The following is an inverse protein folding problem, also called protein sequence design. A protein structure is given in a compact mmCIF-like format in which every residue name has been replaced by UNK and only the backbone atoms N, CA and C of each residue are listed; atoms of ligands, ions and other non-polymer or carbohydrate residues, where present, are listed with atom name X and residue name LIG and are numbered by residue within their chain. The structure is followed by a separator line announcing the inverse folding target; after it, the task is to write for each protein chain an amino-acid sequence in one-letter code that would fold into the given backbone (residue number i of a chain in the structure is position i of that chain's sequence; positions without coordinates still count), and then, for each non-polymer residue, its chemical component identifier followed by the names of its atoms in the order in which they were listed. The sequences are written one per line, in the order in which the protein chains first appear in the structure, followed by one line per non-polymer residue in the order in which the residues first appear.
data_IF_791930123114
#
_entry.id   IF_791930123114
#
_cell.length_a   1.000
_cell.length_b   1.000
_cell.length_c   1.000
_cell.angle_alpha   90.00
_cell.angle_beta   90.00
_cell.angle_gamma   90.00
#
_symmetry.space_group_name_H-M   'P 1'
#
loop_
_entity.id
_entity.type
_entity.pdbx_description
1 polymer ?
#
# COMPACT_ATOMS: atom_id res chain seq x y z
N UNK A 1 29.32 15.52 2.49
CA UNK A 1 28.51 14.96 3.02
C UNK A 1 26.99 15.68 2.92
N UNK A 2 25.99 15.21 2.34
CA UNK A 2 24.98 16.02 2.32
C UNK A 2 24.18 15.92 3.73
N UNK A 3 23.22 16.84 3.74
CA UNK A 3 22.61 16.98 5.18
C UNK A 3 21.20 16.94 5.01
N UNK A 4 20.29 16.31 3.99
CA UNK A 4 19.21 17.01 3.70
C UNK A 4 18.15 16.45 4.55
N UNK A 5 17.34 17.66 4.59
CA UNK A 5 16.11 17.21 5.37
C UNK A 5 15.05 16.59 4.78
N UNK A 6 14.61 15.05 6.18
CA UNK A 6 13.75 14.42 5.64
C UNK A 6 12.16 14.85 5.84
N UNK A 7 11.27 14.54 5.50
CA UNK A 7 9.70 14.86 5.91
C UNK A 7 9.23 13.78 6.05
N UNK A 8 8.83 12.86 7.48
CA UNK A 8 8.15 11.61 7.62
C UNK A 8 6.79 11.45 8.18
N UNK A 9 5.79 11.66 7.68
CA UNK A 9 4.15 11.60 7.19
C UNK A 9 3.76 10.27 7.83
N UNK A 10 3.29 10.75 8.62
CA UNK A 10 2.46 9.87 9.92
C UNK A 10 0.63 10.26 9.53
N UNK A 11 0.16 9.40 8.73
CA UNK A 11 -1.49 9.85 8.92
C UNK A 11 -1.73 8.90 10.06
N UNK A 12 -2.88 9.41 11.16
CA UNK A 12 -3.53 9.06 12.26
C UNK A 12 -4.69 8.57 12.22
N UNK A 13 -5.52 7.92 12.03
CA UNK A 13 -6.98 7.43 12.73
C UNK A 13 -7.44 6.32 13.65
N UNK A 14 -8.23 6.74 14.96
CA UNK A 14 -8.36 5.14 15.43
C UNK A 14 -7.47 4.57 15.66
N UNK A 15 -6.20 4.89 15.96
CA UNK A 15 -5.02 3.65 15.98
C UNK A 15 -4.77 3.74 17.37
N UNK A 16 -4.81 2.36 18.12
CA UNK A 16 -4.30 2.18 19.37
C UNK A 16 -3.58 2.63 20.08
N UNK A 17 -3.54 3.30 21.17
CA UNK A 17 -2.39 4.32 22.07
C UNK A 17 -1.23 3.79 21.96
N UNK A 18 -1.37 2.81 22.37
CA UNK A 18 0.46 2.23 22.43
C UNK A 18 0.52 1.98 20.99
N UNK A 19 0.27 1.61 20.46
CA UNK A 19 0.93 1.31 18.67
C UNK A 19 1.09 2.90 18.27
N UNK A 20 0.65 4.08 18.28
CA UNK A 20 1.08 5.13 17.93
C UNK A 20 2.20 5.66 18.56
N UNK A 21 2.07 5.21 19.95
CA UNK A 21 2.89 6.19 21.03
C UNK A 21 4.49 5.18 20.47
N UNK A 22 4.64 3.75 20.12
CA UNK A 22 5.46 3.09 19.48
C UNK A 22 5.98 3.84 18.50
N UNK A 23 4.97 3.96 17.32
CA UNK A 23 5.25 4.34 16.13
C UNK A 23 6.12 5.95 16.21
N UNK A 24 5.61 6.73 17.04
CA UNK A 24 5.90 8.14 17.40
C UNK A 24 7.43 8.07 17.60
N UNK A 25 8.07 7.48 19.09
CA UNK A 25 9.11 6.43 19.68
C UNK A 25 9.97 6.18 18.51
N UNK A 26 9.72 5.72 17.65
CA UNK A 26 10.97 5.40 16.84
C UNK A 26 11.26 6.64 15.65
N UNK A 27 10.05 7.23 15.49
CA UNK A 27 10.90 8.19 14.56
C UNK A 27 11.54 9.24 15.52
N UNK A 28 11.04 9.62 16.45
CA UNK A 28 12.11 10.47 17.64
C UNK A 28 13.32 10.06 17.81
N UNK A 29 13.65 8.64 17.82
CA UNK A 29 14.70 8.16 18.00
C UNK A 29 15.71 7.65 17.20
N UNK A 30 15.24 8.35 15.85
CA UNK A 30 16.11 8.19 14.43
C UNK A 30 17.25 8.62 14.88
N UNK A 31 18.77 7.73 14.76
CA UNK A 31 19.72 8.78 14.77
C UNK A 31 20.57 9.76 13.67
N UNK A 32 19.50 9.98 12.33
CA UNK A 32 19.74 10.99 11.80
C UNK A 32 18.96 12.34 12.25
N UNK A 33 19.26 13.29 12.77
CA UNK A 33 18.90 14.02 13.21
C UNK A 33 17.96 15.43 12.42
N UNK A 34 18.44 15.35 10.80
CA UNK A 34 17.90 16.48 10.18
C UNK A 34 16.48 15.91 9.78
N UNK A 35 15.74 15.63 10.54
CA UNK A 35 13.90 15.02 10.56
C UNK A 35 12.87 16.46 10.72
N UNK A 36 11.89 16.31 9.93
CA UNK A 36 10.86 16.87 10.49
C UNK A 36 9.92 15.52 10.38
N UNK A 37 9.10 15.30 11.55
CA UNK A 37 8.04 14.52 11.75
C UNK A 37 6.58 15.11 11.41
N UNK A 38 5.75 14.77 10.31
CA UNK A 38 4.46 15.28 10.32
C UNK A 38 3.13 14.31 10.53
N UNK A 39 2.75 14.84 12.18
CA UNK A 39 1.25 14.11 12.49
C UNK A 39 0.10 14.39 11.95
N UNK A 40 -0.61 13.40 11.13
CA UNK A 40 -1.89 14.45 10.68
C UNK A 40 -2.75 13.57 11.27
N UNK A 41 -4.05 13.75 12.25
CA UNK A 41 -4.58 13.29 12.89
C UNK A 41 -6.05 13.29 11.86
N UNK A 42 -6.67 13.35 11.25
CA UNK A 42 -7.49 12.96 10.27
C UNK A 42 -9.16 13.05 11.13
N UNK A 43 -8.98 13.46 12.11
CA UNK A 43 -10.18 14.03 12.99
C UNK A 43 -10.35 12.64 13.76
N UNK A 44 -9.62 11.73 14.67
CA UNK A 44 -9.58 10.69 15.68
C UNK A 44 -11.01 11.06 16.20
N UNK A 45 -11.90 10.60 16.79
CA UNK A 45 -12.68 10.50 18.08
C UNK A 45 -12.61 10.10 19.23
N UNK A 46 -11.40 9.53 19.42
CA UNK A 46 -10.52 9.06 20.28
C UNK A 46 -9.14 9.75 21.07
N UNK A 47 -8.14 9.48 21.85
CA UNK A 47 -7.37 10.26 22.50
C UNK A 47 -5.92 10.16 21.51
N UNK A 48 -6.70 10.04 20.18
CA UNK A 48 -5.05 9.97 18.97
C UNK A 48 -4.80 11.87 18.97
N UNK A 49 -5.33 12.35 18.61
CA UNK A 49 -5.06 14.03 18.57
C UNK A 49 -4.60 14.42 19.67
N UNK A 50 -4.73 14.02 21.03
CA UNK A 50 -4.26 14.72 22.41
C UNK A 50 -2.59 14.24 22.14
N UNK A 51 -2.05 12.90 21.90
CA UNK A 51 -1.29 12.03 22.21
C UNK A 51 -0.09 12.46 20.90
N UNK A 52 -0.35 12.99 20.06
CA UNK A 52 0.24 13.40 19.03
C UNK A 52 0.73 14.86 19.69
N UNK A 53 -0.58 15.89 19.69
CA UNK A 53 -0.05 16.88 20.82
C UNK A 53 1.32 16.61 21.51
N UNK A 54 0.77 15.74 22.45
CA UNK A 54 1.52 15.63 23.84
C UNK A 54 3.31 15.54 23.29
N UNK A 55 3.48 14.83 22.26
CA UNK A 55 4.48 14.50 21.88
C UNK A 55 5.33 15.77 20.99
N UNK A 56 4.15 16.42 20.26
CA UNK A 56 5.07 17.65 19.67
C UNK A 56 5.30 19.02 20.45
N UNK A 57 4.79 18.76 22.22
CA UNK A 57 5.18 19.65 23.12
C UNK A 57 6.22 19.43 23.68
N UNK A 58 7.10 18.10 23.08
CA UNK A 58 8.73 17.25 23.61
C UNK A 58 9.35 17.87 22.71
N UNK A 59 9.02 17.45 21.46
CA UNK A 59 10.21 17.74 20.46
C UNK A 59 9.65 18.58 19.24
N UNK A 60 10.21 19.67 18.99
CA UNK A 60 10.05 20.13 18.43
C UNK A 60 10.27 20.61 16.75
N UNK A 61 10.93 18.57 15.77
CA UNK A 61 10.68 18.38 14.70
C UNK A 61 9.47 17.90 14.42
N UNK A 62 8.15 17.69 15.38
CA UNK A 62 7.55 17.23 15.11
C UNK A 62 6.24 18.11 15.12
N UNK A 63 5.27 17.90 13.94
CA UNK A 63 4.81 19.26 13.40
C UNK A 63 3.30 18.25 13.71
N UNK A 64 1.85 18.31 14.03
CA UNK A 64 0.43 18.17 14.08
C UNK A 64 -0.02 18.64 13.28
N UNK A 65 -0.78 18.16 12.44
CA UNK A 65 -2.23 18.73 11.53
C UNK A 65 -3.66 18.11 11.85
N UNK A 66 -4.03 18.69 12.85
CA UNK A 66 -5.50 18.27 12.92
C UNK A 66 -6.62 18.80 11.72
N UNK A 67 -7.53 17.76 11.19
CA UNK A 67 -8.48 17.77 10.23
C UNK A 67 -9.51 17.15 10.21
N UNK A 68 -10.81 17.61 9.61
CA UNK A 68 -11.57 16.71 9.39
C UNK A 68 -11.55 15.55 8.45
N UNK A 69 -11.87 14.24 9.24
CA UNK A 69 -11.79 12.91 8.47
C UNK A 69 -12.60 13.12 7.16
N UNK A 70 -11.60 12.69 6.39
CA UNK A 70 -11.14 12.72 4.85
C UNK A 70 -10.87 11.59 4.80
N UNK A 71 -9.94 10.42 5.21
CA UNK A 71 -9.48 9.24 4.56
C UNK A 71 -8.42 9.26 4.40
N UNK A 72 -7.40 7.96 4.36
CA UNK A 72 -5.96 7.83 4.24
C UNK A 72 -5.43 8.73 3.91
N UNK A 73 -5.68 8.84 2.00
CA UNK A 73 -5.40 9.73 0.66
C UNK A 73 -5.66 11.12 1.49
N UNK A 74 -6.82 11.35 1.95
CA UNK A 74 -6.96 12.70 2.45
C UNK A 74 -5.80 13.56 3.33
N UNK A 75 -5.33 12.58 4.68
CA UNK A 75 -4.29 12.47 5.09
C UNK A 75 -3.23 12.52 4.95
N UNK A 76 -2.73 11.73 4.05
CA UNK A 76 -1.08 11.62 3.63
C UNK A 76 -1.27 12.31 2.70
N UNK A 77 -1.74 13.33 2.25
CA UNK A 77 -1.90 14.77 0.90
C UNK A 77 -1.28 15.71 1.84
N UNK A 78 -2.47 15.68 3.23
CA UNK A 78 -1.97 17.04 3.80
C UNK A 78 -0.95 16.93 4.58
N UNK A 79 0.05 15.84 4.89
CA UNK A 79 1.24 15.67 5.33
C UNK A 79 2.09 16.06 4.10
N UNK A 80 1.96 15.75 3.10
CA UNK A 80 2.73 16.02 2.20
C UNK A 80 2.93 17.46 1.29
N UNK A 81 1.63 17.82 1.63
CA UNK A 81 1.29 19.65 1.43
C UNK A 81 2.26 20.31 2.81
N UNK A 82 2.27 19.95 3.65
CA UNK A 82 2.81 20.79 5.03
C UNK A 82 4.16 20.26 5.11
N UNK A 83 5.03 19.48 4.23
CA UNK A 83 5.97 19.11 3.60
C UNK A 83 7.67 19.97 3.83
N UNK A 84 8.51 19.99 3.98
CA UNK A 84 9.46 21.08 3.99
C UNK A 84 10.49 20.79 3.00
N UNK A 85 10.82 19.07 4.08
CA UNK A 85 12.15 18.21 3.46
C UNK A 85 12.10 18.00 1.92
N UNK A 86 13.93 17.99 1.52
CA UNK A 86 14.38 17.44 0.32
C UNK A 86 13.90 16.03 -0.01
N UNK A 87 13.39 15.50 1.04
CA UNK A 87 12.85 14.01 0.73
C UNK A 87 11.86 13.82 1.53
N UNK A 88 10.86 12.97 1.28
CA UNK A 88 9.68 12.48 2.20
C UNK A 88 9.43 11.03 2.00
N UNK A 89 8.89 10.45 2.60
CA UNK A 89 8.42 9.27 3.43
C UNK A 89 7.24 9.04 3.94
N UNK A 90 6.40 7.82 4.10
CA UNK A 90 5.09 7.93 4.79
C UNK A 90 5.27 6.39 5.67
N UNK A 91 4.91 6.65 7.23
CA UNK A 91 4.60 5.66 7.70
C UNK A 91 2.82 5.50 8.04
N UNK A 92 2.49 4.61 8.63
CA UNK A 92 0.94 4.02 9.02
C UNK A 92 1.42 3.78 10.49
N UNK A 93 0.66 4.78 11.58
CA UNK A 93 0.41 4.97 12.54
C UNK A 93 0.70 4.05 13.54
N UNK A 94 0.31 2.87 13.84
CA UNK A 94 0.51 1.73 13.97
C UNK A 94 2.00 0.52 13.81
N UNK A 95 3.02 1.04 13.09
CA UNK A 95 3.57 0.87 12.41
C UNK A 95 5.40 1.31 13.29
N UNK A 96 6.40 0.66 13.18
CA UNK A 96 7.58 1.47 13.65
C UNK A 96 8.67 1.34 12.55
N UNK A 97 9.52 1.99 12.58
CA UNK A 97 10.91 1.59 12.13
C UNK A 97 12.15 1.69 12.61
N UNK A 98 13.25 1.03 12.18
CA UNK A 98 14.30 0.77 12.85
C UNK A 98 15.28 2.16 12.84
N UNK A 99 16.10 2.17 14.05
CA UNK A 99 16.18 3.27 14.49
C UNK A 99 17.30 4.16 14.17
N UNK A 100 18.16 3.25 13.17
CA UNK A 100 19.53 3.89 12.21
C UNK A 100 19.10 3.64 10.67
N UNK A 101 17.81 3.80 10.55
CA UNK A 101 17.29 4.08 8.93
C UNK A 101 17.37 5.06 7.89
N UNK A 102 17.17 6.20 8.47
CA UNK A 102 17.85 7.33 7.73
C UNK A 102 19.04 7.60 8.22
N UNK A 103 19.57 7.32 8.66
CA UNK A 103 21.55 7.48 8.79
C UNK A 103 21.79 7.08 7.59
N UNK A 104 21.55 5.62 7.69
CA UNK A 104 22.02 4.44 6.69
C UNK A 104 21.54 4.91 5.22
N UNK A 105 19.85 5.52 5.00
CA UNK A 105 19.60 5.70 3.61
C UNK A 105 20.42 7.40 3.05
N UNK A 106 20.71 8.12 4.12
CA UNK A 106 21.07 9.19 3.79
C UNK A 106 23.10 8.91 3.73
N UNK A 107 23.35 7.87 4.11
CA UNK A 107 25.16 7.84 3.62
C UNK A 107 25.18 6.72 2.40
N UNK A 108 24.14 6.26 2.16
CA UNK A 108 23.67 5.61 0.49
C UNK A 108 23.65 6.46 -0.33
N UNK A 109 22.82 7.65 0.23
CA UNK A 109 22.54 9.12 -1.01
C UNK A 109 24.35 9.63 -0.94
N UNK A 110 25.24 9.63 -0.24
CA UNK A 110 26.31 10.47 -0.36
C UNK A 110 26.95 10.00 -1.09
N UNK A 111 27.06 8.38 -1.65
CA UNK A 111 27.57 7.84 -2.34
C UNK A 111 26.74 7.51 -3.90
N UNK A 112 25.22 7.66 -4.09
CA UNK A 112 24.77 7.06 -4.88
C UNK A 112 23.94 8.78 -5.30
N UNK A 113 24.36 9.39 -6.53
CA UNK A 113 23.95 10.49 -7.25
C UNK A 113 22.64 9.86 -8.61
N UNK A 114 21.62 11.32 -8.44
CA UNK A 114 20.88 11.78 -8.75
C UNK A 114 19.34 10.46 -8.76
N UNK A 115 19.26 10.21 -7.51
CA UNK A 115 18.27 9.29 -7.14
C UNK A 115 16.77 10.17 -6.81
N UNK A 116 16.23 9.23 -7.48
CA UNK A 116 14.65 10.00 -7.30
C UNK A 116 13.89 9.05 -5.96
N UNK A 117 14.01 8.09 -6.19
CA UNK A 117 13.62 7.22 -4.89
C UNK A 117 14.47 6.15 -4.86
N UNK A 118 14.62 5.81 -3.19
CA UNK A 118 14.95 4.98 -2.75
C UNK A 118 13.78 4.06 -1.93
N UNK A 119 14.06 2.57 -2.22
CA UNK A 119 13.27 1.63 -1.65
C UNK A 119 13.69 0.42 -0.60
N UNK A 120 12.88 -0.15 -0.15
CA UNK A 120 13.42 -1.19 1.21
C UNK A 120 12.28 -2.09 1.23
N UNK A 121 12.92 -3.09 2.34
CA UNK A 121 12.05 -4.01 2.65
C UNK A 121 11.38 -3.58 3.83
N UNK A 122 9.86 -4.79 4.08
CA UNK A 122 8.99 -4.88 5.00
C UNK A 122 9.32 -6.35 6.03
N UNK A 123 9.00 -5.95 7.15
CA UNK A 123 9.10 -7.39 7.67
C UNK A 123 7.83 -6.97 8.56
N UNK A 124 6.49 -8.03 8.48
CA UNK A 124 5.28 -8.33 9.21
C UNK A 124 5.84 -9.14 10.65
N UNK A 125 5.33 -8.33 11.92
CA UNK A 125 5.62 -8.66 13.07
C UNK A 125 4.03 -9.04 13.67
N UNK A 126 4.53 -10.93 13.80
CA UNK A 126 2.84 -11.29 13.81
C UNK A 126 3.02 -12.12 14.98
N UNK A 127 2.37 -11.86 16.56
CA UNK A 127 2.83 -12.51 17.83
C UNK A 127 4.14 -12.48 18.15
N UNK A 128 4.94 -11.24 18.28
CA UNK A 128 6.33 -11.05 18.87
C UNK A 128 6.93 -12.14 17.29
N UNK A 129 6.86 -12.38 16.45
CA UNK A 129 7.93 -12.97 15.62
C UNK A 129 7.76 -12.43 14.26
N UNK A 130 8.78 -12.19 13.61
CA UNK A 130 9.25 -11.67 12.60
C UNK A 130 8.76 -12.36 11.37
N UNK A 131 8.11 -11.77 10.04
CA UNK A 131 7.81 -12.92 9.06
C UNK A 131 8.07 -11.93 7.78
N UNK A 132 8.71 -12.41 6.75
CA UNK A 132 9.62 -11.85 5.87
C UNK A 132 8.22 -12.89 4.62
N UNK A 133 8.45 -12.10 3.56
CA UNK A 133 7.33 -12.03 2.86
C UNK A 133 7.89 -13.20 1.82
N UNK A 134 6.87 -14.19 1.44
CA UNK A 134 7.56 -15.44 0.25
C UNK A 134 8.02 -15.22 -1.12
N UNK A 135 7.68 -13.95 -1.59
CA UNK A 135 8.25 -13.34 -2.42
C UNK A 135 9.53 -12.01 -2.20
N UNK A 136 10.57 -12.70 -2.00
CA UNK A 136 11.67 -12.08 -1.39
C UNK A 136 12.13 -11.15 -2.73
N UNK A 137 12.55 -9.58 -2.69
CA UNK A 137 12.98 -9.42 -3.57
C UNK A 137 14.14 -9.77 -3.97
N UNK A 138 14.44 -10.44 -5.41
CA UNK A 138 16.08 -10.75 -5.14
C UNK A 138 16.90 -9.99 -5.64
N UNK A 139 17.87 -9.31 -4.69
CA UNK A 139 19.32 -8.32 -4.91
C UNK A 139 19.81 -9.37 -3.48
N UNK A 140 20.89 -9.90 -4.05
CA UNK A 140 21.96 -10.44 -3.25
C UNK A 140 23.01 -9.42 -2.63
N UNK A 141 23.12 -8.25 -3.69
CA UNK A 141 23.97 -7.30 -3.02
C UNK A 141 23.33 -6.24 -2.16
N UNK A 142 23.68 -5.31 -1.12
CA UNK A 142 23.13 -4.45 -0.11
C UNK A 142 22.65 -3.14 -0.68
N UNK A 143 23.14 -3.22 -1.91
CA UNK A 143 22.59 -1.98 -2.43
C UNK A 143 22.57 -2.28 -3.89
N UNK A 144 21.30 -1.77 -4.74
CA UNK A 144 21.46 -1.45 -6.42
C UNK A 144 20.87 -0.65 -7.13
N UNK A 145 21.71 -0.02 -7.79
CA UNK A 145 20.91 1.16 -8.26
C UNK A 145 19.91 1.06 -9.84
N UNK A 146 18.62 0.69 -9.72
CA UNK A 146 17.92 1.02 -11.38
C UNK A 146 18.05 1.81 -11.91
N UNK A 147 18.60 1.83 -13.47
CA UNK A 147 17.96 3.24 -14.24
C UNK A 147 16.85 3.48 -15.30
N UNK A 148 16.53 4.06 -15.92
CA UNK A 148 14.63 4.50 -16.11
C UNK A 148 14.37 3.42 -16.57
N UNK A 149 15.07 2.26 -17.55
CA UNK A 149 14.43 1.43 -17.71
C UNK A 149 14.33 0.31 -17.16
N UNK A 150 14.87 0.32 -16.40
CA UNK A 150 14.46 -0.84 -14.89
C UNK A 150 13.76 -0.10 -13.65
N UNK A 151 13.21 1.04 -13.52
CA UNK A 151 12.41 1.92 -13.32
C UNK A 151 11.23 1.95 -13.57
N UNK A 152 11.00 1.71 -14.98
CA UNK A 152 9.79 1.28 -15.70
C UNK A 152 8.75 -0.16 -15.75
N UNK A 153 9.97 -1.07 -15.85
CA UNK A 153 9.65 -2.53 -15.10
C UNK A 153 9.40 -2.47 -13.59
N UNK A 154 10.01 -1.73 -12.62
CA UNK A 154 9.61 -1.81 -11.14
C UNK A 154 8.27 -1.11 -10.76
N UNK A 155 7.78 -0.16 -12.12
CA UNK A 155 6.52 0.28 -11.98
C UNK A 155 5.34 -0.67 -13.03
N UNK A 156 6.00 -1.63 -13.47
CA UNK A 156 4.88 -2.86 -13.53
C UNK A 156 4.89 -3.51 -12.97
N UNK A 157 6.11 -4.08 -12.17
CA UNK A 157 5.87 -4.93 -11.18
C UNK A 157 5.17 -4.43 -9.77
N UNK A 158 5.13 -3.16 -9.37
CA UNK A 158 4.01 -3.09 -8.49
C UNK A 158 2.46 -3.45 -8.60
N UNK A 159 2.20 -4.59 -9.70
CA UNK A 159 0.76 -4.47 -9.82
C UNK A 159 1.53 -5.92 -9.81
N UNK A 160 1.90 -7.03 -9.84
CA UNK A 160 2.14 -8.27 -9.08
C UNK A 160 1.88 -8.47 -8.07
N UNK A 161 0.54 -9.18 -7.85
CA UNK A 161 0.69 -9.59 -6.44
C UNK A 161 1.77 -10.73 -5.60
N UNK A 162 1.73 -9.68 -4.13
CA UNK A 162 3.03 -10.19 -3.11
C UNK A 162 4.56 -10.07 -3.52
N UNK A 163 4.68 -9.09 -4.76
CA UNK A 163 5.62 -8.49 -4.84
C UNK A 163 6.55 -7.64 -3.40
N UNK A 164 5.78 -7.07 -2.76
CA UNK A 164 5.91 -6.03 -2.11
C UNK A 164 6.15 -4.73 -1.99
N UNK A 165 6.91 -4.24 -3.65
CA UNK A 165 6.82 -3.32 -4.46
C UNK A 165 6.35 -2.03 -4.59
N UNK A 166 4.42 -2.40 -4.33
CA UNK A 166 3.37 -1.58 -4.30
C UNK A 166 3.42 -0.96 -2.95
N UNK A 167 3.91 -0.97 -1.94
CA UNK A 167 3.61 -0.41 -0.61
C UNK A 167 4.09 0.70 -0.36
N UNK A 168 3.21 2.09 0.05
CA UNK A 168 3.77 3.40 -0.08
C UNK A 168 5.05 3.78 1.00
N UNK A 169 4.91 2.54 1.91
CA UNK A 169 5.78 2.92 3.31
C UNK A 169 7.13 2.25 3.09
N UNK A 170 7.34 1.79 1.85
CA UNK A 170 8.54 1.14 1.89
C UNK A 170 9.78 1.92 0.99
N UNK A 171 9.43 3.75 1.20
CA UNK A 171 10.01 4.29 0.19
C UNK A 171 10.17 6.17 0.60
N UNK A 172 11.30 6.27 -0.06
CA UNK A 172 11.59 7.81 0.40
C UNK A 172 11.72 8.46 -1.02
N UNK A 173 11.27 9.22 -1.10
CA UNK A 173 10.86 9.73 -2.54
C UNK A 173 11.63 11.47 -2.24
N UNK A 174 11.82 11.89 -3.41
CA UNK A 174 13.21 13.26 -3.71
C UNK A 174 11.55 14.27 -4.08
N UNK A 175 11.54 15.55 -3.23
CA UNK A 175 10.39 16.13 -3.16
C UNK A 175 10.07 16.82 -4.48
N UNK A 176 11.25 17.77 -5.31
CA UNK A 176 11.36 18.53 -6.31
C UNK A 176 10.97 17.41 -7.45
N UNK A 177 11.57 16.60 -7.27
CA UNK A 177 10.61 15.24 -8.19
C UNK A 177 9.32 14.76 -8.52
N UNK A 178 8.93 14.77 -7.21
CA UNK A 178 7.48 14.35 -6.80
C UNK A 178 6.61 15.41 -7.64
N UNK A 179 7.10 16.80 -7.18
CA UNK A 179 6.53 18.00 -7.38
C UNK A 179 6.33 18.05 -9.12
N UNK A 180 7.48 17.92 -9.62
CA UNK A 180 7.41 17.55 -10.73
C UNK A 180 7.04 16.94 -11.64
N UNK A 181 6.84 15.63 -11.19
CA UNK A 181 5.87 14.44 -12.08
C UNK A 181 4.48 14.18 -11.28
N UNK A 182 3.98 14.95 -10.16
CA UNK A 182 2.75 14.89 -9.79
C UNK A 182 2.61 13.25 -9.03
N UNK A 183 3.68 13.10 -8.57
CA UNK A 183 3.71 11.74 -7.55
C UNK A 183 3.65 11.64 -6.12
N UNK A 184 2.32 11.84 -6.11
CA UNK A 184 1.51 11.96 -4.88
C UNK A 184 0.00 11.08 -4.82
N UNK A 185 -0.39 10.85 -3.73
CA UNK A 185 -1.84 10.12 -3.36
C UNK A 185 -2.96 10.90 -4.69
N UNK A 186 -3.49 10.08 -4.92
CA UNK A 186 -4.36 10.59 -5.94
C UNK A 186 -5.30 11.04 -5.26
N UNK A 187 -5.91 12.27 -5.24
CA UNK A 187 -7.16 12.55 -3.91
C UNK A 187 -8.78 11.93 -4.97
N UNK A 188 -8.80 11.92 -6.29
CA UNK A 188 -9.91 10.81 -6.60
C UNK A 188 -10.04 9.54 -5.65
N UNK A 189 -9.29 8.78 -5.15
CA UNK A 189 -8.86 7.69 -4.41
C UNK A 189 -9.44 7.79 -3.06
N UNK A 190 -9.69 6.85 -1.75
CA UNK A 190 -9.41 7.04 -0.96
C UNK A 190 -8.73 6.21 0.02
N UNK A 191 -8.82 4.61 -0.12
CA UNK A 191 -8.31 3.44 0.41
C UNK A 191 -8.19 2.35 -0.35
N UNK A 192 -7.80 1.39 -0.11
CA UNK A 192 -7.19 0.02 -1.38
C UNK A 192 -6.73 -0.54 -2.02
N UNK A 193 -5.97 0.47 -3.02
CA UNK A 193 -4.74 0.08 -3.26
C UNK A 193 -4.50 1.95 -4.49
N UNK A 194 -4.75 2.62 -3.12
CA UNK A 194 -3.98 3.91 -3.68
C UNK A 194 -2.36 4.32 -3.34
N UNK A 195 -1.65 3.59 -2.71
CA UNK A 195 -0.29 2.96 -2.08
C UNK A 195 0.17 2.64 -3.92
N UNK A 196 -0.68 1.47 -4.27
CA UNK A 196 -0.28 1.06 -5.75
C UNK A 196 0.18 1.88 -6.55
N UNK A 197 -0.68 2.72 -7.01
CA UNK A 197 -0.94 4.05 -7.65
C UNK A 197 0.42 4.97 -7.45
N UNK A 198 0.33 5.25 -5.99
CA UNK A 198 1.57 6.18 -5.78
C UNK A 198 3.24 5.67 -5.93
N UNK A 199 3.38 4.10 -5.88
CA UNK A 199 4.53 3.29 -6.26
C UNK A 199 4.06 3.12 -7.33
N UNK A 200 3.42 2.77 -8.32
CA UNK A 200 3.19 2.94 -9.71
C UNK A 200 4.23 4.35 -10.54
N UNK A 201 3.63 5.72 -10.09
CA UNK A 201 4.21 6.63 -10.67
C UNK A 201 5.72 7.13 -9.97
N UNK A 202 5.82 6.87 -8.72
CA UNK A 202 7.00 6.92 -8.07
C UNK A 202 8.25 6.61 -9.03
N UNK A 203 8.03 5.14 -9.42
CA UNK A 203 8.85 4.51 -10.04
C UNK A 203 8.94 4.50 -11.67
N UNK A 204 7.77 4.61 -12.28
CA UNK A 204 7.67 5.08 -13.81
C UNK A 204 8.01 6.25 -14.04
N UNK A 205 8.17 7.53 -13.71
CA UNK A 205 8.64 8.71 -13.86
C UNK A 205 10.33 8.54 -13.20
N UNK A 206 10.45 8.18 -12.45
CA UNK A 206 12.16 8.13 -11.67
C UNK A 206 13.14 7.35 -12.95
N UNK A 207 14.32 8.55 -12.91
CA UNK A 207 15.39 8.28 -14.06
C UNK A 207 16.31 7.51 -13.28
N UNK A 208 16.53 7.06 -11.77
CA UNK A 208 17.18 5.95 -10.82
C UNK A 208 16.33 6.40 -9.69
N UNK A 209 16.40 4.92 -9.41
CA UNK A 209 16.17 4.32 -7.98
C UNK A 209 16.87 3.57 -7.42
N UNK A 210 17.22 3.90 -6.02
CA UNK A 210 18.04 2.77 -5.39
C UNK A 210 17.38 1.89 -4.43
N UNK A 211 17.51 0.70 -4.83
CA UNK A 211 17.38 -0.56 -3.53
C UNK A 211 17.91 -0.32 -2.05
N UNK A 212 17.39 -0.22 -1.27
CA UNK A 212 18.58 -1.17 -0.24
C UNK A 212 18.12 -2.24 0.56
N UNK A 213 18.93 -4.00 0.81
CA UNK A 213 18.61 -4.41 0.73
C UNK A 213 18.37 -4.93 2.18
N UNK A 214 18.01 -4.06 3.05
CA UNK A 214 17.42 -4.15 4.94
C UNK A 214 15.79 -3.89 4.87
N UNK A 215 15.63 -4.46 6.01
CA UNK A 215 14.02 -4.71 6.66
C UNK A 215 13.81 -3.36 7.74
N UNK A 216 13.70 -2.45 7.13
CA UNK A 216 13.83 -1.20 8.16
C UNK A 216 12.54 -0.95 8.49
N UNK A 217 11.38 -1.16 8.07
CA UNK A 217 9.60 -1.14 8.23
C UNK A 217 9.45 -2.23 8.96
N UNK A 218 8.92 -1.92 10.40
CA UNK A 218 8.23 -2.79 10.97
C UNK A 218 6.55 -2.91 10.77
N UNK A 219 5.64 -4.04 9.75
CA UNK A 219 4.18 -4.12 9.62
C UNK A 219 4.08 -4.40 11.00
N UNK A 220 3.34 -4.18 11.79
CA UNK A 220 2.38 -4.77 12.67
C UNK A 220 1.16 -5.45 12.47
N UNK A 221 1.17 -6.61 12.71
CA UNK A 221 -0.42 -7.36 12.40
C UNK A 221 -1.32 -7.22 13.38
N UNK A 222 -2.27 -6.33 12.62
CA UNK A 222 -3.31 -5.59 13.52
C UNK A 222 -4.79 -6.51 12.80
N UNK A 223 -5.73 -6.91 13.62
CA UNK A 223 -6.52 -7.94 12.93
C UNK A 223 -7.96 -6.94 12.47
N UNK A 224 -7.82 -5.80 13.20
CA UNK A 224 -9.14 -4.38 13.20
C UNK A 224 -8.72 -4.39 12.20
N UNK A 225 -7.40 -4.10 11.61
CA UNK A 225 -6.97 -3.51 10.49
C UNK A 225 -8.41 -3.36 8.74
N UNK A 226 -8.78 -1.61 8.41
CA UNK A 226 -9.22 -1.40 7.15
C UNK A 226 -9.37 -2.31 6.15
N UNK A 227 -8.28 -2.55 5.81
CA UNK A 227 -7.86 -3.62 4.48
C UNK A 227 -8.69 -5.16 4.79
N UNK A 228 -9.39 -5.39 5.73
CA UNK A 228 -9.62 -6.36 6.55
C UNK A 228 -11.18 -6.07 6.67
N UNK A 229 -11.97 -5.04 6.16
CA UNK A 229 -13.57 -5.44 6.40
C UNK A 229 -13.66 -5.32 5.53
N UNK A 230 -15.18 -6.10 5.67
CA UNK A 230 -15.93 -6.53 4.46
C UNK A 230 -16.94 -5.35 4.40
N UNK A 231 -16.80 -4.44 3.51
CA UNK A 231 -17.81 -3.69 2.68
C UNK A 231 -17.69 -2.90 1.94
N UNK A 232 -18.70 -2.88 0.89
CA UNK A 232 -19.11 -2.54 0.13
C UNK A 232 -18.55 -0.96 -0.71
N UNK A 233 -18.19 0.03 0.85
CA UNK A 233 -17.80 1.07 0.34
C UNK A 233 -16.25 0.52 0.02
N UNK A 234 -15.68 -0.20 0.49
CA UNK A 234 -14.25 -0.40 -0.12
C UNK A 234 -14.32 -1.04 -1.41
N UNK A 235 -15.10 -1.87 -2.16
CA UNK A 235 -14.98 -2.43 -3.11
C UNK A 235 -14.98 -1.28 -3.99
N UNK A 236 -15.85 0.13 -4.36
CA UNK A 236 -16.03 1.17 -4.72
C UNK A 236 -14.81 1.90 -4.93
N UNK A 237 -14.18 2.19 -3.31
CA UNK A 237 -12.43 2.48 -3.53
C UNK A 237 -11.89 2.19 -4.45
N UNK A 238 -11.77 0.11 -4.32
CA UNK A 238 -11.00 -0.05 -5.34
C UNK A 238 -11.00 -0.36 -6.55
N UNK A 239 -12.23 -0.20 -6.71
CA UNK A 239 -12.81 0.45 -8.19
C UNK A 239 -12.36 1.58 -8.58
N UNK A 240 -12.48 2.65 -7.85
CA UNK A 240 -11.87 3.71 -8.23
C UNK A 240 -10.28 3.81 -8.29
N UNK A 241 -9.64 3.46 -7.71
CA UNK A 241 -8.49 3.11 -7.86
C UNK A 241 -7.35 2.25 -8.92
N UNK A 242 -8.43 1.13 -9.15
CA UNK A 242 -8.08 0.70 -10.51
C UNK A 242 -8.22 1.44 -11.72
N UNK A 243 -9.66 2.53 -11.82
CA UNK A 243 -9.53 3.23 -13.15
C UNK A 243 -8.55 4.40 -13.34
N UNK A 244 -8.06 5.02 -11.78
CA UNK A 244 -7.16 5.83 -12.16
C UNK A 244 -5.80 5.55 -12.50
N UNK A 245 -5.62 3.73 -12.36
CA UNK A 245 -4.77 2.90 -12.61
C UNK A 245 -4.30 2.72 -14.52
N UNK A 246 -5.76 2.40 -14.72
CA UNK A 246 -5.92 2.45 -16.24
C UNK A 246 -5.82 3.84 -17.29
N UNK A 247 -6.08 5.10 -16.59
CA UNK A 247 -5.84 6.39 -16.78
C UNK A 247 -4.11 6.83 -17.22
N UNK A 248 -3.68 6.65 -15.93
CA UNK A 248 -1.94 6.71 -15.85
C UNK A 248 -1.26 5.30 -16.80
N UNK A 249 -2.12 4.15 -16.79
CA UNK A 249 -0.59 3.23 -17.42
C UNK A 249 -1.81 3.63 -19.10
N UNK A 250 -2.51 4.59 -19.69
CA UNK A 250 -2.82 4.74 -21.23
C UNK A 250 -1.93 6.07 -21.42
N UNK A 251 -1.55 6.34 -20.33
CA UNK A 251 -0.52 7.51 -20.71
C UNK A 251 1.02 7.50 -20.73
N UNK A 252 1.35 6.44 -20.03
CA UNK A 252 2.61 5.62 -20.10
C UNK A 252 3.40 5.30 -21.70
N UNK A 253 4.29 5.06 -21.90
CA UNK A 253 5.01 4.99 -23.28
C UNK A 253 5.44 3.64 -23.72
N UNK A 254 5.02 3.40 -21.92
CA UNK A 254 5.53 1.25 -22.36
C UNK A 254 4.26 0.45 -21.76
N UNK A 255 2.77 1.50 -22.36
CA UNK A 255 1.58 0.53 -21.38
C UNK A 255 1.68 -0.55 -21.64
N UNK A 256 1.76 -0.81 -23.21
CA UNK A 256 1.53 -2.57 -23.58
C UNK A 256 2.04 -3.58 -22.32
N UNK A 257 3.37 -3.02 -21.74
CA UNK A 257 3.85 -3.79 -20.32
C UNK A 257 2.88 -4.13 -19.36
N UNK A 258 2.30 -3.32 -18.94
CA UNK A 258 1.09 -3.11 -17.89
C UNK A 258 -0.11 -3.72 -18.16
N UNK A 259 -0.33 -4.58 -19.42
CA UNK A 259 -1.92 -4.77 -19.90
C UNK A 259 -1.83 -5.97 -19.14
N UNK A 260 -1.14 -7.12 -19.50
CA UNK A 260 -1.10 -8.42 -18.89
C UNK A 260 -0.92 -8.45 -17.11
N UNK A 261 0.15 -7.72 -16.52
CA UNK A 261 0.09 -7.30 -14.88
C UNK A 261 -1.25 -6.69 -14.81
N UNK A 262 -2.15 -5.89 -15.18
CA UNK A 262 -3.15 -5.16 -14.71
C UNK A 262 -4.64 -6.18 -15.05
N UNK A 263 -4.88 -7.32 -15.84
CA UNK A 263 -5.54 -8.23 -15.99
C UNK A 263 -5.72 -9.29 -14.61
N UNK A 264 -4.00 -9.38 -14.40
CA UNK A 264 -3.74 -10.48 -13.51
C UNK A 264 -4.03 -9.82 -12.04
N UNK A 265 -3.78 -8.45 -11.58
CA UNK A 265 -4.30 -7.45 -10.68
C UNK A 265 -5.65 -7.52 -10.53
N UNK A 266 -6.17 -7.78 -11.69
CA UNK A 266 -7.90 -7.24 -11.98
C UNK A 266 -8.76 -8.62 -11.21
N UNK A 267 -8.27 -10.03 -11.57
CA UNK A 267 -8.20 -10.97 -11.35
C UNK A 267 -7.76 -11.01 -9.44
N UNK A 268 -7.28 -10.57 -9.15
CA UNK A 268 -7.10 -10.88 -7.58
C UNK A 268 -8.21 -10.00 -6.88
N UNK A 269 -8.08 -8.85 -7.44
CA UNK A 269 -9.75 -7.66 -7.05
C UNK A 269 -10.63 -8.92 -6.87
N UNK A 270 -11.41 -9.19 -8.15
CA UNK A 270 -12.89 -9.61 -8.37
C UNK A 270 -12.51 -11.23 -7.22
N UNK A 271 -11.64 -11.99 -6.94
CA UNK A 271 -11.44 -13.02 -6.00
C UNK A 271 -11.87 -12.32 -4.80
N UNK A 272 -11.16 -11.26 -4.29
CA UNK A 272 -10.94 -10.42 -3.08
C UNK A 272 -12.12 -10.29 -2.58
N UNK A 273 -13.20 -9.28 -3.53
CA UNK A 273 -14.59 -8.80 -3.70
C UNK A 273 -15.27 -10.23 -3.26
N UNK A 274 -15.10 -11.35 -4.23
CA UNK A 274 -15.92 -12.32 -4.29
C UNK A 274 -15.56 -12.97 -2.60
N UNK A 275 -14.47 -13.11 -2.05
CA UNK A 275 -14.32 -13.73 -0.92
C UNK A 275 -14.35 -13.20 0.32
N UNK A 276 -14.19 -11.92 0.28
CA UNK A 276 -13.43 -11.35 1.60
C UNK A 276 -15.27 -10.15 1.63
N UNK A 277 -16.28 -9.78 0.66
CA UNK A 277 -17.01 -8.89 0.82
C UNK A 277 -18.76 -9.89 0.51
N UNK A 278 -18.58 -10.16 -0.97
CA UNK A 278 -20.21 -10.52 -1.31
C UNK A 278 -20.54 -12.04 -1.44
N UNK A 279 -19.58 -12.67 -0.71
CA UNK A 279 -19.60 -14.16 -0.51
C UNK A 279 -19.03 -14.48 0.89
N UNK A 280 -18.99 -13.74 1.76
CA UNK A 280 -18.13 -13.43 3.10
C UNK A 280 -19.18 -14.10 3.78
N UNK A 281 -19.23 -15.05 4.82
CA UNK A 281 -19.99 -14.99 5.67
C UNK A 281 -20.86 -14.85 6.60
N UNK A 282 -20.38 -13.40 6.88
CA UNK A 282 -20.71 -12.03 8.00
C UNK A 282 -21.81 -11.22 7.02
N UNK A 283 -21.44 -11.35 5.94
CA UNK A 283 -22.46 -10.51 4.68
C UNK A 283 -23.85 -11.38 5.17
N UNK A 284 -25.08 -9.93 5.55
CA UNK A 284 -26.21 -10.55 5.77
C UNK A 284 -27.46 -10.54 4.97
N UNK A 285 -26.99 -9.63 4.02
CA UNK A 285 -27.90 -10.01 2.77
C UNK A 285 -28.51 -11.22 2.06
N UNK A 286 -29.31 -11.69 1.09
CA UNK A 286 -29.52 -12.68 0.32
C UNK A 286 -28.92 -13.38 -0.22
N UNK A 287 -28.21 -14.59 -0.70
CA UNK A 287 -27.85 -15.53 -1.45
C UNK A 287 -27.74 -14.51 -2.74
N UNK A 288 -29.12 -14.38 -2.98
CA UNK A 288 -29.79 -13.85 -4.41
C UNK A 288 -29.14 -12.68 -4.74
N UNK A 289 -29.74 -11.63 -3.31
CA UNK A 289 -28.98 -10.12 -3.82
C UNK A 289 -27.43 -9.92 -3.78
N UNK A 290 -26.79 -10.74 -3.13
CA UNK A 290 -25.15 -10.87 -3.09
C UNK A 290 -24.80 -11.48 -4.51
N UNK A 291 -25.52 -12.39 -5.27
CA UNK A 291 -24.84 -12.36 -6.36
C UNK A 291 -25.51 -11.53 -7.77
N UNK A 292 -26.55 -11.10 -7.30
CA UNK A 292 -27.31 -9.94 -8.76
C UNK A 292 -25.72 -8.61 -8.13
N UNK A 293 -25.78 -8.34 -7.13
CA UNK A 293 -24.94 -7.32 -6.74
C UNK A 293 -23.62 -7.63 -7.39
N UNK A 294 -22.60 -8.58 -6.78
CA UNK A 294 -21.35 -9.12 -7.42
C UNK A 294 -21.42 -9.47 -9.21
N UNK A 295 -22.56 -9.81 -9.62
CA UNK A 295 -22.60 -9.90 -11.06
C UNK A 295 -22.88 -8.64 -11.62
N UNK A 296 -23.75 -7.85 -11.25
CA UNK A 296 -23.79 -6.45 -12.04
C UNK A 296 -22.25 -6.01 -12.33
N UNK A 297 -21.24 -5.61 -10.54
CA UNK A 297 -20.06 -5.24 -10.65
C UNK A 297 -18.98 -5.64 -11.88
N UNK A 298 -19.25 -6.89 -12.05
CA UNK A 298 -18.83 -7.41 -13.05
C UNK A 298 -19.31 -7.16 -14.79
N UNK A 299 -20.38 -7.15 -14.75
CA UNK A 299 -20.90 -6.74 -16.11
C UNK A 299 -20.66 -5.35 -15.89
N UNK A 300 -20.67 -4.02 -15.47
CA UNK A 300 -20.51 -3.05 -15.62
C UNK A 300 -18.73 -2.69 -15.52
N UNK A 301 -18.16 -3.61 -15.39
CA UNK A 301 -16.73 -3.13 -15.58
C UNK A 301 -15.90 -3.74 -16.52
N UNK A 302 -15.42 -3.02 -17.94
CA UNK A 302 -14.78 -3.32 -18.53
C UNK A 302 -13.28 -3.98 -18.69
N UNK A 303 -12.67 -3.36 -17.61
CA UNK A 303 -11.48 -3.90 -17.46
C UNK A 303 -11.49 -5.77 -16.35
N UNK A 304 -12.60 -5.83 -15.74
CA UNK A 304 -12.72 -7.11 -15.17
C UNK A 304 -13.55 -7.84 -16.47
N UNK A 305 -14.12 -7.55 -17.11
CA UNK A 305 -14.61 -8.89 -18.60
C UNK A 305 -13.68 -8.81 -19.20
N UNK A 306 -12.77 -8.17 -19.62
CA UNK A 306 -11.13 -8.19 -19.96
C UNK A 306 -10.24 -9.13 -19.31
N UNK A 307 -10.30 -8.81 -18.01
CA UNK A 307 -9.68 -9.34 -17.62
C UNK A 307 -9.88 -11.59 -16.90
N UNK A 308 -11.06 -11.67 -17.19
CA UNK A 308 -11.74 -12.87 -16.96
C UNK A 308 -11.16 -13.25 -18.50
N UNK A 309 -11.12 -12.97 -19.51
CA UNK A 309 -11.21 -13.37 -20.81
C UNK A 309 -9.43 -13.67 -21.14
N UNK A 310 -8.45 -12.72 -20.31
CA UNK A 310 -6.65 -12.36 -20.79
C UNK A 310 -6.45 -12.83 -19.56
N UNK A 311 -6.39 -13.41 -18.48
CA UNK A 311 -5.27 -12.94 -17.78
C UNK A 311 -5.14 -14.27 -17.46
N UNK A 312 -3.61 -13.83 -16.92
CA UNK A 312 -2.78 -15.78 -16.97
C UNK A 312 -3.51 -16.50 -15.86
N UNK A 313 -3.75 -17.87 -15.15
CA UNK A 313 -4.25 -18.25 -14.78
C UNK A 313 -3.07 -19.14 -13.70
N UNK A 314 -2.13 -19.08 -14.64
CA UNK A 314 -0.67 -19.73 -13.75
C UNK A 314 -0.25 -19.69 -12.90
N UNK A 315 -0.39 -19.02 -12.27
CA UNK A 315 0.16 -18.11 -10.90
C UNK A 315 -0.98 -18.27 -9.93
N UNK A 316 -1.97 -18.28 -10.00
CA UNK A 316 -3.29 -18.53 -8.97
C UNK A 316 -3.03 -20.25 -8.53
N UNK A 317 -3.51 -20.12 -7.06
CA UNK A 317 -3.45 -21.51 -6.51
C UNK A 317 -4.63 -22.31 -6.88
N UNK A 318 -4.93 -23.05 -6.53
CA UNK A 318 -6.26 -24.58 -6.97
C UNK A 318 -7.36 -23.88 -6.95
N UNK A 319 -7.35 -23.76 -5.84
CA UNK A 319 -8.72 -22.87 -5.03
C UNK A 319 -8.89 -21.72 -5.94
N UNK A 320 -8.54 -20.51 -5.96
CA UNK A 320 -8.45 -19.83 -6.38
C UNK A 320 -9.55 -19.90 -8.53
N UNK A 321 -8.31 -21.15 -8.64
CA UNK A 321 -8.74 -21.48 -10.06
C UNK A 321 -9.68 -22.04 -10.26
N UNK A 322 -10.30 -22.77 -9.10
CA UNK A 322 -11.76 -23.38 -9.32
C UNK A 322 -12.72 -22.09 -9.14
N UNK A 323 -12.26 -21.31 -8.49
CA UNK A 323 -13.54 -19.95 -7.99
C UNK A 323 -13.52 -19.02 -9.45
N UNK A 324 -12.40 -19.22 -9.78
CA UNK A 324 -12.40 -18.69 -11.58
C UNK A 324 -13.22 -18.75 -12.39
N UNK A 325 -13.19 -20.30 -12.48
CA UNK A 325 -13.36 -21.28 -13.22
C UNK A 325 -15.22 -20.95 -13.07
N UNK A 326 -15.81 -20.61 -11.89
CA UNK A 326 -17.38 -20.81 -11.76
C UNK A 326 -17.60 -18.99 -11.82
N UNK A 327 -16.87 -18.53 -11.96
CA UNK A 327 -16.91 -15.98 -12.62
C UNK A 327 -16.71 -16.97 -14.21
N UNK A 328 -15.98 -17.08 -14.15
CA UNK A 328 -16.21 -17.32 -16.14
C UNK A 328 -17.65 -17.85 -16.46
N UNK A 329 -18.03 -18.85 -16.11
CA UNK A 329 -19.53 -19.55 -16.44
C UNK A 329 -20.51 -18.75 -15.64
N UNK A 330 -20.30 -17.90 -14.94
CA UNK A 330 -21.33 -16.96 -14.76
C UNK A 330 -22.42 -17.41 -13.48
N UNK A 331 -21.89 -18.62 -12.84
CA UNK A 331 -22.16 -19.53 -11.92
C UNK A 331 -21.58 -19.06 -10.00
N UNK A 332 -21.88 -17.40 -10.01
CA UNK A 332 -21.53 -16.59 -8.81
C UNK A 332 -22.29 -17.44 -7.88
N UNK A 333 -23.35 -17.67 -7.54
CA UNK A 333 -24.13 -18.92 -5.77
C UNK A 333 -22.90 -19.15 -5.65
N UNK A 334 -22.19 -20.30 -6.38
CA UNK A 334 -21.19 -21.40 -5.93
C UNK A 334 -20.09 -20.30 -5.22
N UNK A 335 -20.08 -19.48 -5.57
CA UNK A 335 -19.33 -18.64 -4.86
C UNK A 335 -18.95 -18.45 -3.39
N UNK A 336 -20.25 -18.79 -2.66
CA UNK A 336 -20.66 -18.79 -0.98
C UNK A 336 -20.38 -19.88 -0.50
N UNK A 337 -19.84 -21.29 -1.15
CA UNK A 337 -19.38 -22.60 -0.65
C UNK A 337 -17.98 -22.22 -0.25
N UNK A 338 -17.27 -20.82 -1.58
CA UNK A 338 -16.06 -21.14 -1.15
C UNK A 338 -15.51 -19.81 -0.70
N UNK A 339 -16.32 -18.79 -0.09
CA UNK A 339 -16.45 -17.88 1.14
C UNK A 339 -15.78 -18.56 2.93
N UNK A 340 -17.27 -19.48 2.75
CA UNK A 340 -17.28 -20.27 3.87
C UNK A 340 -15.73 -21.49 4.21
N UNK A 341 -15.76 -22.14 3.10
CA UNK A 341 -14.27 -22.89 3.07
C UNK A 341 -13.27 -21.94 3.42
N UNK A 342 -12.84 -20.52 2.63
CA UNK A 342 -11.89 -19.86 3.20
C UNK A 342 -12.12 -19.32 4.80
N UNK A 343 -13.07 -19.32 5.13
CA UNK A 343 -13.13 -18.40 6.34
C UNK A 343 -13.11 -20.05 7.46
N UNK A 344 -13.19 -21.14 7.18
CA UNK A 344 -12.97 -22.26 8.28
C UNK A 344 -12.03 -22.32 7.73
N UNK A 345 -10.54 -22.52 7.10
CA UNK A 345 -9.31 -22.71 6.48
C UNK A 345 -8.24 -21.59 7.60
N UNK A 346 -8.74 -20.14 7.53
CA UNK A 346 -8.28 -19.34 8.06
C UNK A 346 -8.45 -19.53 9.75
N UNK A 347 -9.79 -19.99 10.10
CA UNK A 347 -9.77 -20.32 11.85
C UNK A 347 -9.12 -21.26 12.27
N UNK A 348 -8.46 -22.38 11.19
CA UNK A 348 -7.71 -23.50 11.66
C UNK A 348 -5.82 -23.20 11.54
N UNK A 349 -5.62 -21.62 10.69
CA UNK A 349 -4.06 -21.67 10.72
C UNK A 349 -3.72 -22.10 9.22
N UNK A 350 -4.40 -22.92 8.36
CA UNK A 350 -4.28 -23.92 7.09
C UNK A 350 -4.42 -22.62 6.07
N UNK A 351 -4.70 -21.43 6.18
CA UNK A 351 -4.59 -20.07 5.15
C UNK A 351 -3.73 -19.17 5.23
N UNK A 352 -2.33 -19.39 4.81
CA UNK A 352 -1.72 -18.00 4.82
C UNK A 352 -2.07 -16.64 3.96
N UNK A 353 -2.12 -15.79 4.50
CA UNK A 353 -2.55 -14.25 3.76
C UNK A 353 -1.59 -14.48 2.20
#
# INVERSE_FOLDING_TARGET
MSNPLISIIAPVYKVQEQYLRDCIISLQNQTYSNIEIILVDDGSPDNCGLVCDDFAKKDNRIKVIHKQNGGLVSARNAGYEAATGDWFCFIDGDDWLDVDMMEKIVHQLDTHTDIDVVFWKLVHEVNGQQITGKLEWKCDDYTHVYGSEECKQLAVDTLIYNLGVSSPVIRLVRMDFAKKYNVTHDSRTKQGLEGNIFAMRSFYYAHKALFINEYFYHYRYNPTSISKSVSEANVKCIIDCLKVMEEDIAAFSNKEDFLKPMYDKAIYVILAMAMNTYFHPANTDSLVKRTRKFARIIDENLLFKEAIKKASYNEVDKFRKIALFFIKIKMYFVLDIFGRAKQFMLKRGKYNY
#
